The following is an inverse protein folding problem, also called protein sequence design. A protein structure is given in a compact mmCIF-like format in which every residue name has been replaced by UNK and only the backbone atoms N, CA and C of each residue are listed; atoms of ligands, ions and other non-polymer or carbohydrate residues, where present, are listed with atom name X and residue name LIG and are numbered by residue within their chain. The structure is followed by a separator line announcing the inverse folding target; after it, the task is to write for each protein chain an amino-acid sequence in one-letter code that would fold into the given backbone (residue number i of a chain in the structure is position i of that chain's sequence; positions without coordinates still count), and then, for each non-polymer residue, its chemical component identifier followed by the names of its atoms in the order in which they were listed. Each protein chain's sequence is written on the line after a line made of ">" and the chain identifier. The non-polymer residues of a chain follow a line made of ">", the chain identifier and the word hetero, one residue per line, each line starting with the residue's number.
data_IF_130114646509
#
_entry.id   IF_130114646509
#
_cell.length_a   1.000
_cell.length_b   1.000
_cell.length_c   1.000
_cell.angle_alpha   90.00
_cell.angle_beta   90.00
_cell.angle_gamma   90.00
#
_symmetry.space_group_name_H-M   'P 1'
#
loop_
_entity.id
_entity.type
_entity.pdbx_description
1 polymer ?
#
# COMPACT_ATOMS: atom_id res chain seq x y z
N UNK A 1 0.82 47.91 28.32
CA UNK A 1 0.52 46.12 28.31
C UNK A 1 1.84 46.19 29.07
N UNK A 2 1.58 45.41 30.22
CA UNK A 2 2.65 44.65 30.57
C UNK A 2 2.68 43.43 30.76
N UNK A 3 3.70 42.51 30.30
CA UNK A 3 4.16 41.37 29.95
C UNK A 3 3.61 40.52 31.22
N UNK A 4 3.11 39.19 31.03
CA UNK A 4 3.05 38.31 32.45
C UNK A 4 4.83 38.20 32.44
N UNK A 5 5.11 37.84 33.91
CA UNK A 5 6.40 37.33 34.29
C UNK A 5 6.66 35.86 34.33
N UNK A 6 7.85 35.68 33.18
CA UNK A 6 8.66 34.40 32.39
C UNK A 6 9.08 33.80 34.02
N UNK A 7 8.74 32.51 33.99
CA UNK A 7 8.46 31.13 34.69
C UNK A 7 10.39 31.31 34.34
N UNK A 8 11.13 31.41 35.91
CA UNK A 8 12.26 30.95 36.17
C UNK A 8 12.39 29.38 35.85
N UNK A 9 13.54 28.96 34.76
CA UNK A 9 13.96 27.57 35.15
C UNK A 9 14.43 27.37 36.35
N UNK A 10 13.87 26.09 36.78
CA UNK A 10 14.90 25.28 38.30
C UNK A 10 15.43 24.96 37.79
N UNK A 11 16.72 26.12 39.03
CA UNK A 11 18.11 25.81 38.93
C UNK A 11 18.88 24.81 38.84
N UNK A 12 20.18 24.48 37.86
CA UNK A 12 20.88 23.57 37.00
C UNK A 12 21.21 22.62 37.86
N UNK A 13 20.21 21.89 37.84
CA UNK A 13 20.43 19.99 38.39
C UNK A 13 20.26 19.44 37.24
N UNK A 14 21.29 18.81 36.97
CA UNK A 14 21.51 17.55 35.63
C UNK A 14 20.15 17.02 35.60
N UNK A 15 19.60 16.74 34.32
CA UNK A 15 18.41 16.08 34.09
C UNK A 15 18.55 14.99 34.55
N UNK A 16 17.83 14.45 35.20
CA UNK A 16 17.88 12.75 35.68
C UNK A 16 17.34 11.95 34.07
N UNK A 17 18.58 10.55 34.04
CA UNK A 17 18.31 9.85 32.99
C UNK A 17 17.04 9.46 32.84
N UNK A 18 15.89 9.03 32.19
CA UNK A 18 14.77 7.99 32.11
C UNK A 18 15.42 7.23 32.61
N UNK A 19 13.90 6.59 33.69
CA UNK A 19 14.17 5.03 34.33
C UNK A 19 13.67 4.13 33.32
N UNK A 20 14.36 3.21 33.34
CA UNK A 20 14.73 1.98 32.67
C UNK A 20 12.85 0.80 33.41
N UNK A 21 12.07 1.19 32.57
CA UNK A 21 10.56 0.58 33.19
C UNK A 21 11.02 -0.83 32.24
N UNK A 22 11.32 -1.88 33.19
CA UNK A 22 11.57 -3.47 33.26
C UNK A 22 10.40 -3.56 32.80
N UNK A 23 9.51 -3.47 32.51
CA UNK A 23 7.72 -3.95 32.05
C UNK A 23 7.26 -3.14 30.55
N UNK A 24 8.40 -2.43 30.02
CA UNK A 24 8.27 -2.40 28.54
C UNK A 24 7.79 -3.87 27.70
N UNK A 25 6.30 -3.70 27.62
CA UNK A 25 6.53 -5.06 26.58
C UNK A 25 6.74 -4.65 25.08
N UNK A 26 8.03 -5.12 25.09
CA UNK A 26 8.73 -4.70 24.08
C UNK A 26 7.92 -5.05 22.56
N UNK A 27 7.55 -4.35 21.58
CA UNK A 27 6.71 -4.44 20.32
C UNK A 27 7.84 -5.67 19.46
N UNK A 28 8.40 -6.20 19.84
CA UNK A 28 9.31 -7.33 19.36
C UNK A 28 8.21 -8.54 18.84
N UNK A 29 8.03 -8.67 17.66
CA UNK A 29 7.32 -10.26 17.88
C UNK A 29 8.47 -11.24 17.61
N UNK A 30 7.79 -12.10 18.60
CA UNK A 30 8.85 -13.31 18.30
C UNK A 30 8.72 -14.14 16.56
N UNK A 31 10.04 -14.64 16.40
CA UNK A 31 11.00 -15.10 15.42
C UNK A 31 9.88 -15.91 14.61
N UNK A 32 9.10 -16.00 13.46
CA UNK A 32 8.12 -17.14 13.17
C UNK A 32 8.86 -18.26 12.88
N UNK A 33 8.02 -19.26 13.21
CA UNK A 33 8.60 -20.50 13.10
C UNK A 33 8.53 -20.95 11.41
N UNK A 34 9.47 -21.95 11.37
CA UNK A 34 9.82 -22.06 9.45
C UNK A 34 8.76 -22.47 8.92
N UNK A 35 7.60 -23.51 9.70
CA UNK A 35 6.42 -23.46 9.15
C UNK A 35 5.07 -22.53 8.87
N UNK A 36 5.59 -21.86 9.57
CA UNK A 36 4.40 -20.39 9.69
C UNK A 36 4.40 -19.81 8.15
N UNK A 37 5.38 -20.00 7.69
CA UNK A 37 6.23 -18.64 6.44
C UNK A 37 6.42 -19.93 4.98
N UNK A 38 4.90 -19.60 4.34
CA UNK A 38 5.46 -20.42 3.23
C UNK A 38 5.76 -19.62 2.35
N UNK A 39 7.26 -19.79 1.96
CA UNK A 39 8.11 -19.29 0.79
C UNK A 39 7.89 -20.29 -0.19
N UNK A 40 6.57 -19.12 -1.11
CA UNK A 40 6.49 -19.87 -2.72
C UNK A 40 7.52 -19.26 -3.94
N UNK A 41 8.27 -20.62 -3.32
CA UNK A 41 9.67 -20.34 -4.74
C UNK A 41 8.50 -20.99 -5.85
N UNK A 42 8.49 -20.06 -6.59
CA UNK A 42 7.89 -20.43 -8.05
C UNK A 42 8.55 -21.27 -8.78
N UNK A 43 8.38 -22.22 -8.24
CA UNK A 43 9.26 -23.95 -8.81
C UNK A 43 7.76 -25.17 -7.96
N UNK A 44 7.36 -25.34 -8.33
CA UNK A 44 5.95 -26.74 -8.04
C UNK A 44 5.84 -26.53 -9.51
N UNK A 45 5.85 -27.06 -10.27
CA UNK A 45 4.86 -27.66 -11.33
C UNK A 45 5.00 -26.87 -12.63
N UNK A 46 6.35 -27.17 -13.23
CA UNK A 46 6.81 -26.64 -14.34
C UNK A 46 6.25 -25.82 -15.66
N UNK A 47 5.75 -24.84 -14.95
CA UNK A 47 4.59 -23.52 -15.90
C UNK A 47 4.51 -22.32 -15.27
N UNK A 48 5.51 -22.12 -13.88
CA UNK A 48 5.70 -20.96 -13.59
C UNK A 48 5.68 -19.88 -13.92
N UNK A 49 5.02 -19.37 -14.28
CA UNK A 49 5.45 -17.56 -15.24
C UNK A 49 6.68 -17.29 -13.99
N UNK A 50 7.80 -16.79 -14.53
CA UNK A 50 8.78 -16.57 -14.06
C UNK A 50 7.83 -14.51 -13.58
N UNK A 51 7.49 -14.43 -11.95
CA UNK A 51 7.54 -13.41 -11.20
C UNK A 51 8.74 -12.40 -11.65
N UNK A 52 8.31 -11.33 -12.72
CA UNK A 52 9.46 -10.36 -12.61
C UNK A 52 9.95 -9.87 -10.78
N UNK A 53 10.92 -10.22 -10.90
CA UNK A 53 11.35 -9.57 -9.45
C UNK A 53 11.76 -8.22 -9.33
N UNK A 54 11.09 -7.50 -8.95
CA UNK A 54 11.34 -5.33 -8.87
C UNK A 54 12.60 -5.06 -7.55
N UNK A 55 13.85 -5.50 -7.89
CA UNK A 55 14.57 -5.19 -7.16
C UNK A 55 14.24 -3.74 -7.05
N UNK A 56 13.89 -3.35 -5.32
CA UNK A 56 13.77 -1.81 -4.70
C UNK A 56 14.95 -1.58 -4.82
N UNK A 57 15.86 -0.79 -5.20
CA UNK A 57 16.89 0.14 -4.88
C UNK A 57 16.74 1.27 -4.52
N UNK A 58 17.04 1.88 -3.57
CA UNK A 58 17.09 2.94 -2.58
C UNK A 58 17.49 4.81 -3.24
N UNK A 59 17.64 4.23 -4.54
CA UNK A 59 18.29 5.05 -5.33
C UNK A 59 17.70 5.30 -6.85
N UNK A 60 16.59 4.18 -6.54
CA UNK A 60 15.27 4.81 -7.78
C UNK A 60 14.75 5.37 -7.57
N UNK A 61 14.41 6.94 -8.36
CA UNK A 61 13.17 7.43 -8.28
C UNK A 61 11.87 7.04 -8.17
N UNK A 62 11.24 7.47 -7.04
CA UNK A 62 10.03 6.90 -7.08
C UNK A 62 9.35 6.91 -7.95
N UNK A 63 8.63 5.68 -8.41
CA UNK A 63 7.84 6.07 -9.83
C UNK A 63 7.01 6.72 -9.50
N UNK A 64 6.20 7.86 -10.21
CA UNK A 64 5.65 8.99 -9.92
C UNK A 64 4.78 8.28 -9.98
N UNK A 65 3.34 8.93 -8.89
CA UNK A 65 2.28 8.25 -8.15
C UNK A 65 1.42 8.28 -9.44
N UNK A 66 1.35 7.19 -10.39
CA UNK A 66 0.30 6.64 -11.25
C UNK A 66 -1.17 7.83 -10.81
N UNK A 67 -0.83 9.20 -12.11
CA UNK A 67 -1.99 10.18 -11.83
C UNK A 67 -3.42 9.72 -11.81
N UNK A 68 -3.97 10.79 -10.35
CA UNK A 68 -4.90 10.08 -9.54
C UNK A 68 -6.14 9.89 -10.37
N UNK A 69 -6.20 10.67 -11.47
CA UNK A 69 -7.61 10.33 -12.69
C UNK A 69 -7.26 8.62 -12.87
N UNK A 70 -6.32 8.01 -13.01
CA UNK A 70 -6.25 6.67 -13.60
C UNK A 70 -7.61 5.67 -12.86
N UNK A 71 -7.83 6.28 -11.84
CA UNK A 71 -9.27 5.22 -11.78
C UNK A 71 -10.54 5.42 -12.01
N UNK A 72 -10.78 6.75 -12.33
CA UNK A 72 -11.45 7.69 -12.65
C UNK A 72 -11.71 7.25 -14.26
N UNK A 73 -10.69 7.21 -15.25
CA UNK A 73 -10.38 7.18 -16.63
C UNK A 73 -10.93 5.18 -16.44
N UNK A 74 -10.78 4.64 -15.65
CA UNK A 74 -10.57 3.23 -15.72
C UNK A 74 -12.12 2.69 -15.49
N UNK A 75 -12.74 3.39 -14.79
CA UNK A 75 -14.62 3.54 -14.57
C UNK A 75 -14.78 3.91 -15.96
N UNK A 76 -14.73 5.25 -16.06
CA UNK A 76 -15.51 5.40 -17.44
C UNK A 76 -15.20 4.68 -18.64
N UNK A 77 -14.27 4.49 -18.63
CA UNK A 77 -13.73 3.34 -20.44
C UNK A 77 -14.61 2.26 -19.88
N UNK A 78 -14.45 1.36 -18.67
CA UNK A 78 -15.34 -0.26 -18.68
C UNK A 78 -16.93 0.28 -18.97
N UNK A 79 -17.57 1.20 -18.64
CA UNK A 79 -19.47 2.09 -18.48
C UNK A 79 -19.27 2.18 -20.27
N UNK A 80 -18.32 2.77 -20.93
CA UNK A 80 -18.36 2.85 -22.59
C UNK A 80 -18.42 1.28 -23.32
N UNK A 81 -17.25 0.50 -22.54
CA UNK A 81 -16.94 -0.90 -23.12
C UNK A 81 -18.28 -1.74 -22.37
N UNK A 82 -19.18 -1.50 -21.56
CA UNK A 82 -20.26 -1.93 -21.66
C UNK A 82 -21.58 -1.26 -22.61
N UNK A 83 -21.93 -0.09 -22.79
CA UNK A 83 -22.47 0.19 -24.01
C UNK A 83 -22.45 0.35 -25.25
N UNK A 84 -20.92 -0.16 -25.22
CA UNK A 84 -20.83 -0.67 -27.12
C UNK A 84 -21.05 -2.09 -26.59
N UNK A 85 -20.78 -3.23 -26.16
CA UNK A 85 -21.23 -4.61 -25.96
C UNK A 85 -22.48 -4.75 -26.46
N UNK A 86 -23.40 -3.93 -25.68
CA UNK A 86 -24.85 -4.05 -25.48
C UNK A 86 -25.47 -3.61 -27.08
N UNK A 87 -25.07 -2.74 -27.57
CA UNK A 87 -25.30 -1.53 -28.32
C UNK A 87 -24.68 -3.04 -29.66
N UNK A 88 -23.71 -3.69 -29.46
CA UNK A 88 -23.25 -4.94 -30.73
C UNK A 88 -24.37 -6.25 -30.72
N UNK A 89 -24.74 -6.10 -29.45
CA UNK A 89 -25.35 -7.72 -28.93
C UNK A 89 -26.82 -7.07 -29.84
N UNK A 90 -27.24 -5.76 -29.97
CA UNK A 90 -28.75 -5.42 -30.12
C UNK A 90 -28.46 -5.09 -31.96
N UNK A 91 -27.54 -5.41 -32.13
CA UNK A 91 -27.38 -5.19 -34.06
C UNK A 91 -27.09 -6.41 -34.42
N UNK A 92 -26.84 -7.15 -33.56
CA UNK A 92 -26.58 -8.72 -33.75
C UNK A 92 -27.37 -9.67 -33.56
N UNK A 93 -28.98 -9.39 -32.84
CA UNK A 93 -29.75 -9.52 -32.51
C UNK A 93 -30.29 -9.62 -34.18
N UNK A 94 -30.71 -11.52 -34.85
CA UNK A 94 -31.19 -11.39 -36.42
C UNK A 94 -32.56 -11.00 -35.95
N UNK A 95 -33.02 -9.55 -36.78
CA UNK A 95 -34.70 -9.67 -37.70
C UNK A 95 -35.05 -10.95 -37.55
N UNK A 96 -35.59 -11.79 -36.44
CA UNK A 96 -36.18 -13.13 -36.51
C UNK A 96 -37.33 -12.58 -36.71
N UNK A 97 -38.20 -12.29 -37.94
CA UNK A 97 -39.72 -12.47 -38.85
C UNK A 97 -40.64 -12.62 -38.30
N UNK A 98 -41.64 -11.95 -38.52
CA UNK A 98 -41.82 -11.85 -39.90
C UNK A 98 -43.46 -12.65 -39.63
#
# INVERSE_FOLDING_TARGET
>A
MTSPPKRELLKKTPLRPPQLHRTTSAYTQPRASADEVSVGKGKENGKGKQLPVVEFTSQEPPQPFLDPSIIQRRIQYAKQYEIDQRKQMEQQAPSSSG
#
